data_IF_119634872133
#
_entry.id   IF_119634872133
#
_cell.length_a   1.000
_cell.length_b   1.000
_cell.length_c   1.000
_cell.angle_alpha   90.00
_cell.angle_beta   90.00
_cell.angle_gamma   90.00
#
_symmetry.space_group_name_H-M   'P 1'
#
loop_
_entity.id
_entity.type
_entity.pdbx_description
1 polymer ?
#
# COMPACT_ATOMS: atom_id res chain seq x y z
N UNK A 1 -28.93 30.93 -2.65
CA UNK A 1 -28.15 29.50 -2.08
C UNK A 1 -28.12 28.12 -3.06
N UNK A 2 -29.19 28.54 -4.20
CA UNK A 2 -29.22 27.09 -4.89
C UNK A 2 -27.83 26.65 -5.70
N UNK A 3 -26.96 27.85 -5.77
CA UNK A 3 -25.67 27.66 -7.46
C UNK A 3 -25.08 26.77 -6.51
N UNK A 4 -24.44 27.27 -5.70
CA UNK A 4 -23.70 26.71 -4.33
C UNK A 4 -23.81 24.66 -4.89
N UNK A 5 -25.47 24.34 -4.37
CA UNK A 5 -25.54 23.30 -4.47
C UNK A 5 -25.73 22.10 -5.47
N UNK A 6 -25.77 23.16 -6.82
CA UNK A 6 -25.92 22.18 -8.12
C UNK A 6 -24.09 21.82 -8.37
N UNK A 7 -23.20 22.99 -8.06
CA UNK A 7 -22.21 22.89 -8.22
C UNK A 7 -21.37 21.89 -7.27
N UNK A 8 -21.74 21.39 -6.30
CA UNK A 8 -20.85 20.72 -5.59
C UNK A 8 -21.79 19.47 -5.91
N UNK A 9 -22.82 19.47 -6.66
CA UNK A 9 -23.04 17.98 -7.12
C UNK A 9 -22.59 17.51 -8.03
N UNK A 10 -22.76 18.54 -9.16
CA UNK A 10 -21.62 18.28 -10.77
C UNK A 10 -20.09 17.39 -10.59
N UNK A 11 -19.53 18.33 -9.46
CA UNK A 11 -18.36 17.71 -9.14
C UNK A 11 -18.40 16.60 -8.19
N UNK A 12 -18.99 16.42 -7.48
CA UNK A 12 -19.52 14.81 -6.91
C UNK A 12 -19.50 13.51 -7.99
N UNK A 13 -20.41 14.27 -9.08
CA UNK A 13 -20.47 12.63 -10.15
C UNK A 13 -19.27 12.95 -11.03
N UNK A 14 -18.66 13.83 -10.83
CA UNK A 14 -17.44 14.12 -12.09
C UNK A 14 -16.22 13.61 -11.39
N UNK A 15 -16.00 13.39 -9.98
CA UNK A 15 -15.15 12.63 -9.22
C UNK A 15 -15.57 11.26 -8.91
N UNK A 16 -17.22 11.23 -8.72
CA UNK A 16 -17.47 9.59 -8.72
C UNK A 16 -17.07 8.95 -9.93
N UNK A 17 -17.41 9.46 -11.58
CA UNK A 17 -17.01 9.20 -12.69
C UNK A 17 -15.04 8.59 -12.34
N UNK A 18 -14.56 9.45 -12.54
CA UNK A 18 -12.89 9.26 -12.65
C UNK A 18 -12.45 8.52 -11.62
N UNK A 19 -13.31 8.41 -9.98
CA UNK A 19 -12.97 7.22 -8.88
C UNK A 19 -13.57 6.11 -9.32
N UNK A 20 -14.67 5.11 -9.87
CA UNK A 20 -14.99 4.51 -10.12
C UNK A 20 -13.92 3.87 -10.89
N UNK A 21 -13.34 4.19 -11.97
CA UNK A 21 -12.55 3.52 -12.86
C UNK A 21 -10.96 3.25 -11.78
N UNK A 22 -10.53 3.93 -10.77
CA UNK A 22 -9.24 4.51 -9.96
C UNK A 22 -9.16 2.95 -9.13
N UNK A 23 -10.60 3.06 -8.40
CA UNK A 23 -10.83 2.29 -7.06
C UNK A 23 -10.95 1.02 -7.85
N UNK A 24 -11.45 0.52 -9.18
CA UNK A 24 -12.16 -0.74 -9.57
C UNK A 24 -10.25 -1.03 -10.05
N UNK A 25 -9.09 -0.35 -10.70
CA UNK A 25 -8.05 -0.82 -10.83
C UNK A 25 -7.19 -0.97 -9.63
N UNK A 26 -6.87 -0.34 -8.58
CA UNK A 26 -6.81 -0.35 -7.53
C UNK A 26 -7.15 -1.61 -6.74
N UNK A 27 -8.39 -2.15 -6.33
CA UNK A 27 -8.64 -3.29 -5.87
C UNK A 27 -8.70 -4.38 -6.90
N UNK A 28 -8.24 -4.33 -8.45
CA UNK A 28 -7.82 -5.48 -8.83
C UNK A 28 -6.29 -5.42 -9.15
N UNK A 29 -5.24 -4.38 -8.59
CA UNK A 29 -4.19 -4.09 -8.20
C UNK A 29 -3.77 -4.85 -6.51
N UNK A 30 -4.65 -4.81 -5.39
CA UNK A 30 -4.66 -5.26 -4.58
C UNK A 30 -4.49 -6.56 -3.66
N UNK A 31 -4.19 -7.63 -4.63
CA UNK A 31 -3.82 -8.90 -4.49
C UNK A 31 -2.42 -8.89 -5.30
N UNK A 32 -2.03 -8.16 -6.46
CA UNK A 32 -0.57 -8.08 -6.61
C UNK A 32 0.63 -7.55 -5.47
N UNK A 33 -0.39 -5.73 -5.14
CA UNK A 33 0.40 -5.44 -4.22
C UNK A 33 0.45 -5.87 -2.64
N UNK A 34 -0.19 -6.58 -2.58
CA UNK A 34 -0.50 -7.74 -1.05
C UNK A 34 0.44 -8.66 -1.26
N UNK A 35 0.68 -9.82 -2.56
CA UNK A 35 1.80 -10.34 -2.86
C UNK A 35 3.22 -9.85 -2.78
N UNK A 36 3.44 -8.74 -3.50
CA UNK A 36 4.60 -8.26 -3.50
C UNK A 36 5.04 -8.03 -2.31
N UNK A 37 4.19 -7.16 -1.48
CA UNK A 37 4.64 -6.22 0.09
C UNK A 37 4.91 -7.85 0.93
N UNK A 38 3.83 -8.90 1.59
CA UNK A 38 4.03 -9.93 1.52
C UNK A 38 5.21 -10.87 1.27
N UNK A 39 6.07 -11.17 0.49
CA UNK A 39 7.18 -11.44 -0.06
C UNK A 39 7.92 -10.93 0.12
N UNK A 40 8.16 -9.21 -0.12
CA UNK A 40 9.46 -8.68 0.83
C UNK A 40 9.65 -8.52 2.09
N UNK A 41 8.43 -8.29 2.62
CA UNK A 41 8.07 -8.90 3.91
C UNK A 41 8.70 -10.38 4.34
N UNK A 42 8.21 -11.10 3.81
CA UNK A 42 8.60 -12.27 4.65
C UNK A 42 10.14 -12.56 4.06
N UNK A 43 10.53 -12.51 2.65
CA UNK A 43 11.65 -12.53 1.76
C UNK A 43 13.27 -11.49 2.76
N UNK A 44 12.57 -10.59 2.87
CA UNK A 44 13.47 -9.41 4.07
C UNK A 44 13.88 -10.58 5.47
N UNK A 45 12.50 -10.48 6.02
CA UNK A 45 12.83 -11.56 7.44
C UNK A 45 14.00 -12.77 6.88
N UNK A 46 13.12 -13.35 6.23
CA UNK A 46 13.93 -14.40 5.99
C UNK A 46 15.74 -14.51 5.06
N UNK A 47 15.95 -13.58 4.52
CA UNK A 47 16.83 -13.38 4.11
C UNK A 47 18.01 -12.62 5.41
N UNK A 48 17.26 -12.01 6.12
CA UNK A 48 17.64 -11.64 7.25
C UNK A 48 18.34 -12.87 8.50
N UNK A 49 17.38 -13.67 8.24
CA UNK A 49 17.66 -15.27 9.36
C UNK A 49 18.73 -15.92 8.65
N UNK A 50 18.64 -15.86 7.44
CA UNK A 50 19.76 -16.62 6.43
C UNK A 50 21.31 -16.20 6.98
N UNK A 51 21.39 -14.53 6.91
CA UNK A 51 22.51 -14.03 6.76
C UNK A 51 22.94 -14.46 8.39
N UNK A 52 22.21 -14.43 9.34
CA UNK A 52 22.78 -14.07 11.02
C UNK A 52 23.11 -15.96 10.99
N UNK A 53 22.66 -16.59 10.90
CA UNK A 53 22.76 -17.97 10.47
C UNK A 53 24.20 -18.29 9.88
N UNK A 54 24.56 -17.47 8.71
CA UNK A 54 25.15 -17.93 8.10
C UNK A 54 27.07 -17.45 8.65
N UNK A 55 26.74 -16.65 9.50
CA UNK A 55 28.15 -16.01 10.05
C UNK A 55 28.66 -15.60 8.74
N UNK A 56 28.47 -14.86 7.44
CA UNK A 56 29.39 -14.96 6.66
C UNK A 56 29.33 -13.05 6.84
N UNK A 57 30.10 -12.76 7.55
CA UNK A 57 30.97 -11.30 7.38
C UNK A 57 30.63 -10.10 7.86
N UNK A 58 31.33 -9.19 8.52
CA UNK A 58 31.77 -8.64 9.79
C UNK A 58 30.12 -6.91 9.86
N UNK A 59 29.32 -7.05 9.11
CA UNK A 59 28.40 -5.87 9.11
C UNK A 59 27.31 -6.18 8.24
N UNK A 60 26.49 -7.49 8.46
CA UNK A 60 24.82 -7.41 7.62
C UNK A 60 24.21 -6.80 8.27
N UNK A 61 23.62 -5.89 7.10
CA UNK A 61 23.17 -4.15 8.05
C UNK A 61 21.11 -4.91 8.04
N UNK A 62 20.96 -5.90 9.11
CA UNK A 62 19.87 -6.88 9.32
C UNK A 62 18.72 -5.49 9.67
N UNK A 63 18.75 -5.21 10.68
CA UNK A 63 18.34 -3.66 11.16
C UNK A 63 17.80 -2.85 9.77
N UNK A 64 18.65 -2.86 9.34
CA UNK A 64 18.07 -2.05 8.09
C UNK A 64 17.25 -2.64 6.82
N UNK A 65 17.63 -3.84 6.67
CA UNK A 65 16.41 -5.04 5.95
C UNK A 65 15.44 -5.09 6.33
N UNK A 66 15.24 -5.63 7.94
CA UNK A 66 13.89 -5.02 8.76
C UNK A 66 13.05 -4.13 8.44
N UNK A 67 13.50 -3.05 8.50
CA UNK A 67 13.06 -1.47 8.79
C UNK A 67 12.63 -1.52 7.24
N UNK A 68 13.17 -1.63 6.26
CA UNK A 68 12.65 -1.84 4.77
C UNK A 68 11.54 -2.48 4.03
N UNK A 69 11.59 -3.72 5.14
CA UNK A 69 10.44 -4.93 4.58
C UNK A 69 9.02 -4.61 5.52
N UNK A 70 9.30 -3.84 6.80
CA UNK A 70 8.39 -3.56 7.96
C UNK A 70 8.05 -1.88 7.06
N UNK A 71 8.63 -1.03 6.28
CA UNK A 71 8.46 -0.42 5.57
C UNK A 71 7.13 -0.19 4.33
N UNK A 72 7.61 -1.57 3.54
CA UNK A 72 6.19 -1.87 2.94
C UNK A 72 5.10 -2.82 3.47
N UNK A 73 5.26 -3.38 4.77
CA UNK A 73 4.00 -3.45 5.21
C UNK A 73 3.22 -2.01 5.92
N UNK A 74 3.70 -1.31 6.35
CA UNK A 74 3.15 0.24 6.73
C UNK A 74 2.07 0.66 5.12
N UNK A 75 3.17 0.69 4.29
CA UNK A 75 2.57 1.39 2.89
C UNK A 75 1.25 0.75 1.82
N UNK A 76 1.56 -1.28 2.57
CA UNK A 76 0.17 -1.71 2.38
C UNK A 76 -0.96 -1.00 2.80
N UNK A 77 -0.56 -0.72 4.69
CA UNK A 77 -1.99 -0.63 5.35
C UNK A 77 -2.34 0.80 4.78
N UNK A 78 -1.07 1.66 4.67
CA UNK A 78 -1.62 2.63 4.09
C UNK A 78 -2.55 2.91 2.83
N UNK A 79 -2.57 2.05 2.08
CA UNK A 79 -2.89 1.91 0.75
C UNK A 79 -4.10 1.18 1.02
N UNK A 80 -4.40 0.34 1.69
CA UNK A 80 -5.83 -0.33 2.06
C UNK A 80 -6.60 0.74 2.90
N UNK A 81 -6.13 1.18 3.83
CA UNK A 81 -6.93 2.38 4.34
C UNK A 81 -7.22 3.27 3.71
N UNK A 82 -6.40 4.10 2.71
CA UNK A 82 -6.55 5.04 1.64
C UNK A 82 -7.94 4.54 0.48
N UNK A 83 -8.00 3.26 0.67
CA UNK A 83 -8.75 2.44 -0.60
C UNK A 83 -9.86 2.79 0.63
N UNK A 84 -10.03 2.22 1.63
CA UNK A 84 -11.35 2.05 2.00
C UNK A 84 -12.19 3.80 2.91
N UNK A 85 -11.08 4.70 2.95
CA UNK A 85 -11.29 5.84 3.30
C UNK A 85 -12.14 6.57 1.80
N UNK A 86 -11.71 6.21 0.87
CA UNK A 86 -11.79 6.77 -0.72
C UNK A 86 -13.48 6.23 -0.85
N UNK A 87 -13.71 5.08 -0.62
CA UNK A 87 -15.13 4.20 -0.64
C UNK A 87 -16.16 4.46 0.55
N UNK A 88 -15.70 4.98 1.42
CA UNK A 88 -16.80 5.32 2.05
C UNK A 88 -16.42 7.44 1.84
N UNK A 89 -16.22 7.46 1.23
CA UNK A 89 -16.58 8.86 1.19
C UNK A 89 -17.43 9.74 0.45
#
# INVERSE_FOLDING_TARGET
>A
MKIHQVLRTSVRIVAKMLLVPILTTLVLLEPVVSFVCCFMMFGGVFAGILFEVSAVGPRFPFLVILWISLAFGALLILYHALIALLLKG
#
